data_IF_637721831566
#
_entry.id   IF_637721831566
#
_cell.length_a   1.000
_cell.length_b   1.000
_cell.length_c   1.000
_cell.angle_alpha   90.00
_cell.angle_beta   90.00
_cell.angle_gamma   90.00
#
_symmetry.space_group_name_H-M   'P 1'
#
loop_
_entity.id
_entity.type
_entity.pdbx_description
1 polymer ?
#
# COMPACT_ATOMS: atom_id res chain seq x y z
N UNK A 1 -52.77 -16.61 -31.24
CA UNK A 1 -51.89 -15.64 -30.89
C UNK A 1 -51.78 -15.53 -29.42
N UNK A 2 -52.13 -16.20 -28.32
CA UNK A 2 -51.21 -16.32 -27.39
C UNK A 2 -49.53 -17.02 -27.70
N UNK A 3 -49.27 -18.10 -28.33
CA UNK A 3 -48.50 -19.22 -28.39
C UNK A 3 -47.05 -17.87 -29.12
N UNK A 4 -47.53 -17.05 -30.28
CA UNK A 4 -46.52 -16.40 -30.13
C UNK A 4 -46.26 -15.17 -29.12
N UNK A 5 -46.84 -14.33 -28.86
CA UNK A 5 -46.60 -13.53 -27.58
C UNK A 5 -45.52 -14.63 -26.62
N UNK A 6 -46.01 -16.20 -26.01
CA UNK A 6 -45.37 -16.41 -25.36
C UNK A 6 -43.75 -16.65 -25.89
N UNK A 7 -43.69 -17.14 -27.42
CA UNK A 7 -42.59 -17.33 -27.47
C UNK A 7 -41.59 -15.96 -27.55
N UNK A 8 -42.29 -14.96 -28.04
CA UNK A 8 -41.65 -13.29 -28.61
C UNK A 8 -40.74 -13.23 -26.61
N UNK A 9 -41.84 -13.33 -25.50
CA UNK A 9 -41.67 -12.96 -23.97
C UNK A 9 -40.47 -13.65 -23.99
N UNK A 10 -40.25 -15.04 -24.06
CA UNK A 10 -39.25 -16.13 -23.87
C UNK A 10 -37.82 -15.04 -24.56
N UNK A 11 -38.07 -15.10 -25.98
CA UNK A 11 -36.36 -14.36 -26.58
C UNK A 11 -36.58 -13.02 -25.80
N UNK A 12 -37.59 -12.10 -25.62
CA UNK A 12 -37.04 -11.17 -24.74
C UNK A 12 -36.24 -11.25 -23.10
N UNK A 13 -36.84 -12.19 -22.95
CA UNK A 13 -35.84 -12.73 -21.76
C UNK A 13 -34.49 -12.96 -21.66
N UNK A 14 -34.80 -14.24 -22.98
CA UNK A 14 -33.18 -14.73 -23.22
C UNK A 14 -32.60 -13.77 -23.76
N UNK A 15 -32.97 -12.98 -24.41
CA UNK A 15 -31.59 -11.48 -24.62
C UNK A 15 -31.16 -10.51 -23.82
N UNK A 16 -32.17 -10.53 -22.51
CA UNK A 16 -32.27 -9.82 -21.92
C UNK A 16 -30.88 -9.99 -20.85
N UNK A 17 -31.00 -11.34 -20.26
CA UNK A 17 -30.29 -12.39 -19.95
C UNK A 17 -29.07 -12.38 -20.28
N UNK A 18 -28.66 -12.65 -21.80
CA UNK A 18 -27.31 -12.48 -22.42
C UNK A 18 -26.91 -10.93 -22.81
N UNK A 19 -27.50 -9.91 -22.16
CA UNK A 19 -27.10 -8.94 -22.06
C UNK A 19 -26.33 -8.05 -20.99
N UNK A 20 -27.24 -8.88 -19.94
CA UNK A 20 -26.51 -8.32 -18.11
C UNK A 20 -25.47 -9.39 -17.97
N UNK A 21 -24.91 -10.04 -19.25
CA UNK A 21 -23.69 -10.72 -19.11
C UNK A 21 -22.55 -10.70 -19.27
N UNK A 22 -22.53 -9.22 -19.32
CA UNK A 22 -20.81 -8.38 -19.81
C UNK A 22 -19.62 -8.70 -18.71
N UNK A 23 -19.27 -9.58 -18.38
CA UNK A 23 -17.79 -9.59 -17.83
C UNK A 23 -16.88 -9.01 -17.42
N UNK A 24 -16.94 -7.75 -17.09
CA UNK A 24 -15.94 -6.67 -16.66
C UNK A 24 -14.72 -6.96 -16.35
N UNK A 25 -13.40 -7.75 -16.87
CA UNK A 25 -12.17 -7.58 -16.85
C UNK A 25 -11.70 -6.37 -15.99
N UNK A 26 -11.25 -6.73 -14.57
CA UNK A 26 -10.97 -5.28 -14.34
C UNK A 26 -9.25 -5.91 -14.53
N UNK A 27 -8.93 -4.60 -14.87
CA UNK A 27 -7.21 -4.99 -14.77
C UNK A 27 -6.90 -3.94 -13.32
N UNK A 28 -5.63 -4.75 -12.35
CA UNK A 28 -5.81 -3.93 -11.19
C UNK A 28 -4.11 -3.77 -11.20
N UNK A 29 -3.87 -2.74 -10.89
CA UNK A 29 -2.57 -2.23 -10.86
C UNK A 29 -1.91 -2.03 -9.82
N UNK A 30 -0.83 -2.78 -9.17
CA UNK A 30 -0.38 -3.21 -7.53
C UNK A 30 1.40 -2.48 -7.99
N UNK A 31 1.34 -1.73 -6.91
CA UNK A 31 2.64 -1.08 -7.01
C UNK A 31 3.17 -1.62 -5.34
N UNK A 32 4.23 -2.14 -5.63
CA UNK A 32 5.41 -3.07 -4.76
C UNK A 32 6.54 -1.60 -4.04
N UNK A 33 6.66 -1.72 -3.10
CA UNK A 33 7.65 -0.68 -2.15
C UNK A 33 7.80 -1.27 -1.20
N UNK A 34 9.51 -1.36 -1.19
CA UNK A 34 9.98 -2.41 -0.13
C UNK A 34 11.25 -1.05 0.36
N UNK A 35 11.30 -1.33 1.96
CA UNK A 35 12.71 -0.56 2.64
C UNK A 35 13.33 -1.87 3.10
N UNK A 36 14.25 -2.03 3.47
CA UNK A 36 16.09 -2.88 3.98
C UNK A 36 16.99 -1.92 4.49
N UNK A 37 17.42 -2.68 5.50
CA UNK A 37 18.51 -2.09 6.34
C UNK A 37 18.10 -0.66 6.97
N UNK A 38 16.91 -0.49 7.70
CA UNK A 38 16.80 0.77 7.70
C UNK A 38 17.63 1.34 9.04
N UNK A 39 18.11 0.64 10.05
CA UNK A 39 18.65 0.30 10.36
C UNK A 39 18.72 1.27 12.12
N UNK A 40 17.17 1.90 12.24
CA UNK A 40 16.76 2.35 12.98
C UNK A 40 16.88 4.00 12.41
N UNK A 41 16.94 4.30 10.86
CA UNK A 41 16.63 5.80 10.31
C UNK A 41 15.34 6.23 10.60
N UNK A 42 14.85 6.54 11.73
CA UNK A 42 13.55 7.06 12.20
C UNK A 42 13.66 8.80 11.42
N UNK A 43 14.55 9.43 11.05
CA UNK A 43 14.21 10.45 11.24
C UNK A 43 14.72 11.12 10.13
N UNK A 44 15.24 12.31 9.39
CA UNK A 44 15.54 12.68 8.24
C UNK A 44 16.76 13.74 8.89
N UNK A 45 17.67 13.18 9.90
CA UNK A 45 18.56 13.54 10.52
C UNK A 45 19.48 12.40 11.09
N UNK A 46 21.33 13.04 10.16
CA UNK A 46 21.82 12.28 11.35
C UNK A 46 22.62 12.58 12.42
N UNK A 47 21.92 11.94 13.69
CA UNK A 47 22.86 11.84 15.11
C UNK A 47 24.20 12.02 15.61
N UNK A 48 24.59 11.77 14.54
CA UNK A 48 26.43 11.76 14.87
C UNK A 48 27.00 12.68 14.51
N UNK A 49 26.74 12.68 12.81
CA UNK A 49 27.02 14.42 12.21
C UNK A 49 26.60 15.82 12.18
N UNK A 50 25.63 15.56 13.17
CA UNK A 50 24.70 16.51 13.39
C UNK A 50 24.52 17.40 12.12
N UNK A 51 24.03 16.57 10.86
CA UNK A 51 23.14 16.70 9.49
C UNK A 51 21.81 16.57 9.12
N UNK A 52 21.10 16.99 8.42
CA UNK A 52 20.35 16.39 7.21
C UNK A 52 20.45 15.18 6.76
N UNK A 53 19.11 14.56 6.67
CA UNK A 53 19.53 13.35 5.66
C UNK A 53 18.11 13.43 4.92
N UNK A 54 17.99 12.49 3.63
CA UNK A 54 17.27 12.32 2.97
C UNK A 54 17.07 10.48 2.71
N UNK A 55 17.43 10.18 3.71
CA UNK A 55 17.36 8.51 4.06
C UNK A 55 16.62 8.37 5.25
N UNK A 56 15.18 8.50 5.49
CA UNK A 56 14.88 8.21 6.46
C UNK A 56 13.65 7.51 6.73
N UNK A 57 12.62 6.67 7.32
CA UNK A 57 11.81 6.66 7.26
C UNK A 57 10.66 7.37 7.37
N UNK A 58 10.68 8.34 8.23
CA UNK A 58 10.19 9.58 7.99
C UNK A 58 9.14 9.80 6.65
N UNK A 59 10.44 10.55 5.79
CA UNK A 59 10.46 10.40 4.19
C UNK A 59 9.38 9.43 3.54
N UNK A 60 9.88 8.21 4.10
CA UNK A 60 9.65 6.89 3.55
C UNK A 60 7.78 6.98 3.89
N UNK A 61 7.38 7.37 4.25
CA UNK A 61 5.89 7.56 5.29
C UNK A 61 5.25 8.42 4.52
N UNK A 62 6.26 9.72 4.01
CA UNK A 62 5.71 10.95 3.31
C UNK A 62 5.35 10.19 1.78
N UNK A 63 6.66 9.51 1.01
CA UNK A 63 6.58 9.41 -0.02
C UNK A 63 5.22 7.96 -0.24
N UNK A 64 5.17 7.18 0.71
CA UNK A 64 4.41 6.16 0.47
C UNK A 64 2.97 6.73 0.63
N UNK A 65 2.56 7.46 1.57
CA UNK A 65 1.61 8.13 1.53
C UNK A 65 1.04 9.15 0.23
N UNK A 66 1.69 9.14 -0.62
CA UNK A 66 1.32 10.33 -1.80
C UNK A 66 1.26 8.69 -2.89
N UNK A 67 1.60 8.00 -2.87
CA UNK A 67 1.49 6.87 -3.97
C UNK A 67 0.62 6.44 -3.79
N UNK A 68 -0.02 6.32 -2.04
CA UNK A 68 -1.50 5.91 -1.82
C UNK A 68 -2.32 6.60 -2.34
N UNK A 69 -2.34 8.12 -2.45
CA UNK A 69 -3.39 8.70 -2.94
C UNK A 69 -3.46 8.42 -4.21
N UNK A 70 -2.64 8.36 -5.18
CA UNK A 70 -2.93 7.95 -5.84
C UNK A 70 -4.21 6.92 -6.85
N UNK A 71 -5.22 7.23 -7.87
CA UNK A 71 -6.38 5.91 -7.48
C UNK A 71 -6.41 5.24 -8.53
N UNK A 72 -5.36 5.03 -9.35
CA UNK A 72 -4.92 4.34 -10.36
C UNK A 72 -4.41 3.30 -9.75
N UNK A 73 -3.40 2.82 -8.64
CA UNK A 73 -2.76 1.77 -7.97
C UNK A 73 -3.57 1.45 -6.89
N UNK A 74 -2.48 0.10 -6.58
CA UNK A 74 -3.30 -0.16 -5.15
C UNK A 74 -1.12 -0.57 -4.37
N UNK A 75 -1.09 0.02 -3.09
CA UNK A 75 0.42 0.13 -3.08
C UNK A 75 0.01 -0.68 -1.80
N UNK A 76 1.45 -1.79 -1.82
CA UNK A 76 1.82 -2.20 -0.88
C UNK A 76 3.36 -2.45 -0.27
N UNK A 77 3.36 -1.90 0.94
CA UNK A 77 4.54 -1.79 1.92
C UNK A 77 5.22 -2.53 2.44
N UNK A 78 6.35 -3.17 1.88
CA UNK A 78 7.18 -4.06 2.49
C UNK A 78 8.51 -4.01 3.50
N UNK A 79 8.64 -4.08 4.36
CA UNK A 79 10.07 -4.14 5.34
C UNK A 79 10.95 -5.23 4.90
N UNK A 80 12.00 -5.27 4.55
CA UNK A 80 12.90 -6.63 4.66
C UNK A 80 14.09 -6.91 5.90
N UNK A 81 13.40 -6.11 7.07
CA UNK A 81 13.95 -6.32 8.58
C UNK A 81 15.31 -5.60 8.55
N UNK A 82 16.11 -5.55 9.44
CA UNK A 82 17.30 -4.64 10.08
C UNK A 82 16.64 -3.52 10.29
N UNK A 83 15.93 -3.32 11.03
CA UNK A 83 15.10 -1.95 11.48
C UNK A 83 15.50 -1.24 12.83
N UNK A 84 15.65 -2.69 14.14
CA UNK A 84 15.75 -2.11 15.46
C UNK A 84 17.40 -1.73 15.79
N UNK A 85 18.28 -1.33 15.08
CA UNK A 85 19.62 -1.50 15.47
C UNK A 85 20.08 -0.39 14.48
N UNK A 86 21.16 0.50 15.14
CA UNK A 86 22.28 1.03 13.82
C UNK A 86 22.15 2.47 14.32
N UNK A 87 21.23 3.14 14.82
CA UNK A 87 21.07 4.64 14.68
C UNK A 87 21.11 5.00 16.23
N UNK A 88 21.50 6.38 17.06
CA UNK A 88 21.77 6.64 17.87
C UNK A 88 20.72 7.06 18.52
N UNK A 89 19.38 6.68 17.96
CA UNK A 89 18.01 7.38 19.10
C UNK A 89 17.65 5.72 19.21
N UNK A 90 17.88 4.40 18.35
CA UNK A 90 17.56 3.34 18.80
C UNK A 90 18.22 2.73 19.79
N UNK A 91 19.35 3.02 19.76
CA UNK A 91 20.43 2.50 20.70
C UNK A 91 20.26 2.70 21.60
N UNK A 92 20.01 4.33 22.40
CA UNK A 92 19.46 5.16 23.18
C UNK A 92 17.93 4.09 24.01
N UNK A 93 17.58 3.63 23.33
CA UNK A 93 16.08 3.53 23.66
C UNK A 93 16.12 1.69 24.12
N UNK A 94 17.14 0.96 23.51
CA UNK A 94 17.16 -0.51 23.43
C UNK A 94 18.33 -0.74 24.36
N UNK A 95 18.85 0.63 25.30
CA UNK A 95 20.58 0.02 25.75
C UNK A 95 20.56 1.34 27.04
N UNK A 96 20.15 2.32 26.75
CA UNK A 96 20.64 3.66 27.85
C UNK A 96 19.54 3.83 28.72
N UNK A 97 18.00 4.01 28.01
CA UNK A 97 16.93 4.59 28.98
C UNK A 97 15.66 3.12 28.69
N UNK A 98 15.91 2.21 29.13
CA UNK A 98 15.06 0.88 29.34
C UNK A 98 14.13 0.87 30.00
N UNK A 99 14.22 1.82 30.88
CA UNK A 99 13.04 1.69 32.00
C UNK A 99 12.05 2.88 31.57
N UNK A 100 11.96 3.75 30.93
CA UNK A 100 11.60 4.90 30.57
C UNK A 100 10.22 4.70 29.83
N UNK A 101 8.79 5.25 29.77
CA UNK A 101 7.97 4.98 28.98
C UNK A 101 8.17 6.23 27.89
N UNK A 102 8.25 5.48 26.70
CA UNK A 102 8.68 6.55 25.02
C UNK A 102 7.49 6.17 24.60
#
# INVERSE_FOLDING_TARGET
MIELKTRLSLLLLFTFVLLSTTLFAQTIKIKLIETSDVHGAIFPYDLQNDTTTNSSLAQVHTFVSSERRKTDQKVILLDNGDIIQGDPAVYYYNYEDTVSKH
#
